data_IF_695315709646
#
_entry.id   IF_695315709646
#
_cell.length_a   1.000
_cell.length_b   1.000
_cell.length_c   1.000
_cell.angle_alpha   90.00
_cell.angle_beta   90.00
_cell.angle_gamma   90.00
#
_symmetry.space_group_name_H-M   'P 1'
#
loop_
_entity.id
_entity.type
_entity.pdbx_description
1 polymer ?
#
# COMPACT_ATOMS: atom_id res chain seq x y z
N UNK A 1 -5.04 32.17 -47.12
CA UNK A 1 -5.60 31.92 -46.29
C UNK A 1 -6.59 32.31 -45.41
N UNK A 2 -7.55 32.78 -45.51
CA UNK A 2 -8.70 33.02 -44.45
C UNK A 2 -7.86 32.73 -43.27
N UNK A 3 -8.49 33.61 -42.86
CA UNK A 3 -8.55 33.64 -41.00
C UNK A 3 -8.85 32.78 -40.16
N UNK A 4 -9.98 32.47 -40.76
CA UNK A 4 -10.99 31.27 -40.43
C UNK A 4 -10.44 29.50 -40.99
N UNK A 5 -9.69 29.72 -41.41
CA UNK A 5 -8.52 28.26 -41.94
C UNK A 5 -7.00 28.39 -41.04
N UNK A 6 -7.22 29.55 -40.62
CA UNK A 6 -5.81 29.37 -39.74
C UNK A 6 -6.25 29.54 -38.11
N UNK A 7 -7.60 29.28 -37.58
CA UNK A 7 -7.49 29.14 -36.73
C UNK A 7 -8.64 27.61 -36.37
N UNK A 8 -8.55 27.22 -37.63
CA UNK A 8 -9.14 25.99 -37.33
C UNK A 8 -8.10 24.67 -37.74
N UNK A 9 -6.83 25.41 -38.42
CA UNK A 9 -5.24 25.04 -38.27
C UNK A 9 -4.66 25.03 -36.51
N UNK A 10 -5.00 25.52 -36.06
CA UNK A 10 -4.48 26.37 -34.50
C UNK A 10 -5.12 25.12 -33.50
N UNK A 11 -6.36 25.15 -33.85
CA UNK A 11 -7.22 24.17 -33.02
C UNK A 11 -7.33 22.59 -32.99
N UNK A 12 -6.82 22.45 -34.14
CA UNK A 12 -6.12 20.90 -34.19
C UNK A 12 -4.66 20.81 -33.94
N UNK A 13 -4.07 21.37 -34.17
CA UNK A 13 -3.00 21.16 -33.44
C UNK A 13 -2.78 20.80 -31.87
N UNK A 14 -3.17 22.00 -31.50
CA UNK A 14 -3.57 22.59 -29.61
C UNK A 14 -4.27 21.15 -29.37
N UNK A 15 -5.23 20.22 -30.13
CA UNK A 15 -5.87 19.24 -29.73
C UNK A 15 -4.98 17.84 -29.60
N UNK A 16 -3.85 17.99 -30.68
CA UNK A 16 -3.28 16.98 -30.94
C UNK A 16 -2.10 16.88 -30.18
N UNK A 17 -1.93 18.15 -29.28
CA UNK A 17 -0.33 18.65 -28.82
C UNK A 17 -0.93 18.59 -27.24
N UNK A 18 -2.50 18.71 -26.65
CA UNK A 18 -2.85 19.17 -25.60
C UNK A 18 -2.80 17.10 -25.03
N UNK A 19 -1.88 17.24 -24.11
CA UNK A 19 -1.70 16.10 -22.88
C UNK A 19 -2.54 16.52 -21.64
N UNK A 20 -3.56 16.34 -21.53
CA UNK A 20 -4.28 17.12 -20.05
C UNK A 20 -3.59 16.52 -19.05
N UNK A 21 -3.13 17.82 -18.12
CA UNK A 21 -2.20 17.39 -17.29
C UNK A 21 -2.88 16.45 -16.41
N UNK A 22 -2.32 15.49 -16.18
CA UNK A 22 -3.44 14.22 -14.92
C UNK A 22 -2.80 15.58 -13.71
N UNK A 23 -3.82 15.65 -12.91
CA UNK A 23 -3.66 16.49 -11.51
C UNK A 23 -2.80 15.05 -10.69
N UNK A 24 -1.74 15.72 -10.52
CA UNK A 24 -0.45 15.39 -10.12
C UNK A 24 -1.53 14.81 -8.60
N UNK A 25 -1.48 13.64 -7.75
CA UNK A 25 -1.97 13.74 -6.55
C UNK A 25 -0.79 14.45 -5.96
N UNK A 26 -1.19 14.72 -4.80
CA UNK A 26 -0.43 15.87 -3.95
C UNK A 26 0.71 14.68 -3.72
N UNK A 27 1.56 15.11 -4.33
CA UNK A 27 3.16 14.54 -3.94
C UNK A 27 3.35 15.16 -2.28
N UNK A 28 2.97 14.07 -1.50
CA UNK A 28 3.37 14.86 0.21
C UNK A 28 4.70 14.15 0.42
N UNK A 29 5.55 15.35 0.18
CA UNK A 29 7.14 14.87 0.27
C UNK A 29 7.57 14.99 1.95
N UNK A 30 7.50 13.13 1.93
CA UNK A 30 8.14 13.38 3.64
C UNK A 30 9.16 13.68 4.07
N UNK A 31 9.82 13.57 5.30
CA UNK A 31 11.38 14.17 5.41
C UNK A 31 12.29 12.93 5.17
N UNK A 32 11.69 11.62 5.71
CA UNK A 32 11.93 10.29 5.73
C UNK A 32 12.25 10.40 4.82
N UNK A 33 11.73 10.43 3.12
CA UNK A 33 12.00 10.30 1.76
C UNK A 33 13.63 11.03 1.14
N UNK A 34 13.59 11.93 2.27
CA UNK A 34 14.99 12.54 1.63
C UNK A 34 16.31 11.78 2.15
N UNK A 35 15.91 11.35 3.21
CA UNK A 35 16.64 10.54 4.18
C UNK A 35 16.89 9.32 3.45
N UNK A 36 15.80 8.64 3.21
CA UNK A 36 15.62 7.14 3.01
C UNK A 36 14.84 6.96 1.13
N UNK A 37 15.76 7.17 0.06
CA UNK A 37 15.09 7.23 -1.04
C UNK A 37 14.27 5.97 -1.52
N UNK A 38 14.93 4.79 -0.68
CA UNK A 38 14.80 3.38 -1.30
C UNK A 38 13.25 3.35 -0.35
N UNK A 39 12.78 4.01 0.74
CA UNK A 39 11.47 4.06 1.56
C UNK A 39 10.38 4.55 0.20
N UNK A 40 10.64 5.02 -0.42
CA UNK A 40 9.74 6.26 -1.11
C UNK A 40 9.61 5.21 -2.36
N UNK A 41 10.56 4.36 -2.87
CA UNK A 41 10.32 3.31 -4.01
C UNK A 41 9.51 2.19 -3.61
N UNK A 42 9.76 1.90 -2.52
CA UNK A 42 8.90 0.64 -1.80
C UNK A 42 7.07 1.37 -1.66
N UNK A 43 6.93 2.10 -1.02
CA UNK A 43 5.22 2.77 -0.40
C UNK A 43 4.85 3.29 -2.19
N UNK A 44 5.52 3.71 -3.34
CA UNK A 44 5.41 3.70 -4.35
C UNK A 44 4.76 1.91 -5.26
N UNK A 45 5.74 1.14 -4.65
CA UNK A 45 5.31 -0.18 -5.01
C UNK A 45 3.93 -1.11 -4.42
N UNK A 46 3.51 -0.39 -2.89
CA UNK A 46 2.49 -1.16 -2.16
C UNK A 46 1.10 0.06 -2.50
N UNK A 47 1.58 1.22 -2.86
CA UNK A 47 0.40 2.19 -2.47
C UNK A 47 0.14 3.04 -4.13
N UNK A 48 1.27 2.63 -4.80
CA UNK A 48 0.86 3.40 -6.16
C UNK A 48 1.35 4.51 -5.90
N UNK A 49 1.72 5.49 -7.02
CA UNK A 49 2.07 7.22 -7.02
C UNK A 49 1.54 8.11 -6.46
N UNK A 50 -0.36 7.45 -5.52
CA UNK A 50 -1.13 8.17 -5.30
C UNK A 50 -1.08 8.11 -3.67
N UNK A 51 -0.20 7.64 -3.00
CA UNK A 51 0.25 7.29 -1.54
C UNK A 51 -0.47 8.42 -0.78
N UNK A 52 0.41 9.68 -0.61
CA UNK A 52 -0.48 10.67 -0.49
C UNK A 52 -1.81 10.89 0.10
N UNK A 53 -3.14 10.33 -0.53
CA UNK A 53 -3.98 10.21 0.01
C UNK A 53 -4.55 9.28 0.78
N UNK A 54 -3.53 8.26 1.11
CA UNK A 54 -4.08 6.98 1.64
C UNK A 54 -3.01 7.26 3.10
N UNK A 55 -1.80 7.70 2.99
CA UNK A 55 -0.37 7.89 4.27
C UNK A 55 -1.12 9.41 5.06
N UNK A 56 -1.42 9.19 6.22
CA UNK A 56 -1.21 10.41 7.42
C UNK A 56 0.06 11.16 7.58
N UNK A 57 1.36 10.40 7.80
CA UNK A 57 2.39 10.30 8.61
C UNK A 57 3.31 8.84 8.39
N UNK A 58 4.84 9.20 8.87
CA UNK A 58 6.01 8.02 8.46
C UNK A 58 6.30 8.43 10.09
N UNK A 59 6.62 7.56 10.39
CA UNK A 59 7.51 7.61 11.35
C UNK A 59 8.72 6.64 11.97
N UNK A 60 9.64 7.03 12.22
CA UNK A 60 10.83 6.12 12.23
C UNK A 60 11.06 5.80 13.56
N UNK A 61 10.61 4.35 14.00
CA UNK A 61 10.74 3.58 14.77
C UNK A 61 11.50 3.39 15.65
N UNK A 62 12.58 2.60 15.01
CA UNK A 62 14.06 2.00 15.61
C UNK A 62 14.83 2.23 14.27
N UNK A 63 15.93 2.54 14.78
CA UNK A 63 16.93 2.88 14.14
C UNK A 63 18.00 1.05 14.06
N UNK A 64 17.22 0.19 14.27
CA UNK A 64 17.99 -1.19 14.15
C UNK A 64 17.30 -2.44 14.35
N UNK A 65 16.17 -3.01 13.29
CA UNK A 65 16.58 -3.07 12.24
C UNK A 65 15.89 -1.65 11.51
N UNK A 66 16.19 -0.84 10.60
CA UNK A 66 15.40 0.58 10.30
C UNK A 66 14.00 0.35 10.14
N UNK A 67 13.21 0.58 11.11
CA UNK A 67 11.96 0.42 11.37
C UNK A 67 10.92 1.63 11.04
N UNK A 68 9.82 1.58 9.97
CA UNK A 68 9.04 2.93 9.80
C UNK A 68 7.75 2.33 10.38
N UNK A 69 6.89 2.94 11.07
CA UNK A 69 5.23 3.05 10.91
C UNK A 69 4.79 4.17 9.93
N UNK A 70 4.06 3.29 8.87
CA UNK A 70 3.35 4.09 8.08
C UNK A 70 2.01 3.87 8.47
N UNK A 71 1.64 5.02 9.02
CA UNK A 71 0.64 5.04 9.33
C UNK A 71 -0.56 5.90 8.40
N UNK A 72 -1.73 5.50 8.01
CA UNK A 72 -2.79 5.42 7.42
C UNK A 72 -4.09 6.76 7.77
N UNK A 73 -4.77 7.08 7.02
CA UNK A 73 -5.67 8.42 7.03
C UNK A 73 -6.77 7.97 8.08
N UNK A 74 -6.96 6.10 7.56
CA UNK A 74 -7.72 5.61 8.28
C UNK A 74 -7.49 5.37 9.86
N UNK A 75 -6.85 5.42 10.30
CA UNK A 75 -6.82 5.23 11.85
C UNK A 75 -5.52 4.18 11.79
N UNK A 76 -5.74 3.16 11.08
CA UNK A 76 -4.94 2.27 10.53
C UNK A 76 -3.40 2.36 10.31
N UNK A 77 -2.50 1.37 10.69
CA UNK A 77 -1.20 1.27 10.68
C UNK A 77 -0.32 -0.20 9.75
N UNK A 78 0.90 0.21 9.06
CA UNK A 78 1.86 -0.95 9.30
C UNK A 78 3.10 -0.65 9.17
N UNK A 79 3.87 -1.35 9.70
CA UNK A 79 5.29 -1.19 9.38
C UNK A 79 6.27 -1.56 8.23
N UNK A 80 6.96 -0.88 8.33
CA UNK A 80 8.09 -1.34 7.34
C UNK A 80 9.66 -1.35 7.70
N UNK A 81 10.02 -2.97 7.41
CA UNK A 81 11.60 -2.91 8.31
C UNK A 81 12.44 -3.23 7.27
N UNK A 82 13.45 -2.83 7.66
CA UNK A 82 14.86 -2.61 5.94
C UNK A 82 15.16 -3.62 6.46
N UNK A 83 15.88 -4.94 5.80
CA UNK A 83 16.56 -5.81 6.36
C UNK A 83 17.62 -5.76 5.36
N UNK A 84 19.14 -6.21 5.65
CA UNK A 84 20.13 -6.67 4.43
C UNK A 84 20.48 -5.94 3.07
N UNK A 85 18.68 -6.18 2.16
CA UNK A 85 18.43 -7.07 0.72
C UNK A 85 17.59 -6.25 0.52
N UNK A 86 16.51 -6.03 1.28
CA UNK A 86 14.76 -6.08 0.94
C UNK A 86 13.91 -5.38 1.92
N UNK A 87 13.12 -5.38 1.52
CA UNK A 87 11.89 -4.48 2.96
C UNK A 87 11.13 -5.68 3.14
N UNK A 88 10.49 -5.57 4.49
CA UNK A 88 9.22 -6.67 5.14
C UNK A 88 8.67 -5.46 5.32
N UNK A 89 7.12 -6.27 5.03
CA UNK A 89 6.25 -5.17 5.06
C UNK A 89 5.29 -6.30 6.70
N UNK A 90 5.08 -5.98 7.78
CA UNK A 90 3.99 -6.17 8.86
C UNK A 90 2.87 -5.40 9.21
N UNK A 91 1.75 -6.39 8.28
CA UNK A 91 0.53 -5.77 8.24
C UNK A 91 -0.65 -6.68 9.25
N UNK A 92 -1.30 -6.67 10.22
CA UNK A 92 -1.61 -7.18 11.36
C UNK A 92 -0.92 -7.85 11.46
N UNK A 93 -0.06 -7.59 12.01
CA UNK A 93 1.01 -8.82 12.78
C UNK A 93 1.82 -9.81 11.92
N UNK A 94 1.18 -9.45 11.12
CA UNK A 94 1.45 -10.77 9.66
C UNK A 94 3.19 -10.44 8.64
N UNK A 95 4.20 -10.90 8.26
CA UNK A 95 5.09 -10.20 7.66
C UNK A 95 5.07 -11.00 6.55
N UNK A 96 5.19 -10.14 5.50
CA UNK A 96 5.65 -10.06 4.01
C UNK A 96 7.11 -9.51 3.63
N UNK A 97 7.47 -10.93 3.25
CA UNK A 97 8.92 -10.14 2.27
C UNK A 97 9.17 -9.98 0.82
N UNK A 98 9.35 -8.03 0.45
CA UNK A 98 8.78 -8.14 -0.39
C UNK A 98 10.13 -8.44 -1.29
N UNK A 99 10.55 -9.11 -1.25
CA UNK A 99 11.77 -9.95 -2.45
C UNK A 99 10.99 -10.78 -3.50
N UNK A 100 9.92 -11.61 -2.58
CA UNK A 100 9.37 -12.36 -3.06
C UNK A 100 8.24 -11.99 -3.94
N UNK A 101 7.95 -11.84 -5.25
CA UNK A 101 6.60 -11.26 -5.49
C UNK A 101 5.23 -11.82 -4.96
N UNK A 102 5.35 -13.16 -4.86
CA UNK A 102 4.02 -13.74 -4.23
C UNK A 102 3.54 -13.31 -2.98
N UNK A 103 4.63 -12.73 -2.49
CA UNK A 103 4.39 -12.04 -0.99
C UNK A 103 4.11 -10.34 -1.19
N UNK A 104 4.55 -10.18 -2.23
CA UNK A 104 4.36 -8.29 -2.23
C UNK A 104 2.99 -8.49 -2.77
N UNK A 105 2.23 -8.83 -3.86
CA UNK A 105 0.89 -9.23 -3.91
C UNK A 105 0.06 -9.39 -2.58
N UNK A 106 0.51 -10.36 -2.06
CA UNK A 106 -0.48 -10.55 -0.49
C UNK A 106 -0.34 -9.48 0.26
N UNK A 107 0.66 -8.93 0.30
CA UNK A 107 1.29 -7.34 1.11
C UNK A 107 0.54 -6.46 0.73
N UNK A 108 0.16 -6.19 -0.58
CA UNK A 108 -0.56 -5.04 -1.26
C UNK A 108 -2.08 -5.87 -1.21
N UNK A 109 -2.33 -7.19 -0.86
CA UNK A 109 -3.85 -7.29 -0.50
C UNK A 109 -4.61 -7.12 1.01
N UNK A 110 -3.33 -7.46 1.93
CA UNK A 110 -3.28 -7.06 2.99
C UNK A 110 -3.55 -6.14 3.08
N UNK A 111 -3.21 -4.84 3.01
CA UNK A 111 -2.43 -3.44 2.85
C UNK A 111 -4.48 -2.64 2.37
N UNK A 112 -4.81 -3.17 1.30
CA UNK A 112 -6.08 -2.99 1.04
C UNK A 112 -7.32 -3.05 1.96
N UNK A 113 -6.98 -4.40 2.62
CA UNK A 113 -7.83 -5.04 3.65
C UNK A 113 -8.37 -3.77 4.87
N UNK A 114 -6.92 -3.71 4.84
CA UNK A 114 -7.29 -2.60 6.27
C UNK A 114 -7.56 -1.68 6.04
N UNK A 115 -7.52 -0.73 4.57
CA UNK A 115 -8.25 0.34 4.17
C UNK A 115 -9.45 0.25 3.81
N UNK A 116 -9.91 -0.85 3.77
CA UNK A 116 -11.08 -0.99 3.47
C UNK A 116 -11.86 -1.41 4.16
N UNK A 117 -11.18 -1.65 5.81
CA UNK A 117 -12.07 -1.81 7.11
C UNK A 117 -11.44 -0.57 8.22
N UNK A 118 -11.79 0.55 7.68
CA UNK A 118 -11.78 1.38 8.90
C UNK A 118 -13.03 1.49 9.66
N UNK A 119 -12.76 1.44 10.87
CA UNK A 119 -13.68 1.71 11.90
C UNK A 119 -14.62 3.13 11.71
N UNK A 120 -16.10 3.06 11.80
CA UNK A 120 -16.43 4.66 11.82
C UNK A 120 -16.09 5.18 13.16
N UNK A 121 -15.64 6.55 12.72
CA UNK A 121 -15.07 7.56 13.24
C UNK A 121 -15.93 7.42 15.01
N UNK A 122 -15.18 6.97 15.95
CA UNK A 122 -15.98 6.90 16.97
C UNK A 122 -15.50 5.80 18.25
N UNK A 123 -14.99 4.66 17.40
CA UNK A 123 -14.48 3.57 18.48
C UNK A 123 -13.29 3.17 19.15
N UNK A 124 -13.01 4.40 20.30
CA UNK A 124 -12.01 4.62 21.23
C UNK A 124 -11.94 3.08 21.68
N UNK A 125 -11.02 2.19 21.37
CA UNK A 125 -10.36 1.13 22.95
C UNK A 125 -11.79 0.46 22.85
N UNK A 126 -11.56 -0.96 22.00
CA UNK A 126 -11.78 -2.39 22.93
C UNK A 126 -10.67 -3.05 22.02
N UNK A 127 -9.69 -3.84 22.64
CA UNK A 127 -9.43 -5.36 22.07
C UNK A 127 -10.05 -6.27 20.95
N UNK A 128 -8.58 -5.59 19.94
CA UNK A 128 -8.23 -7.10 18.84
C UNK A 128 -7.58 -8.12 19.57
N UNK A 129 -8.93 -8.73 20.79
CA UNK A 129 -7.98 -9.70 21.43
C UNK A 129 -8.54 -10.72 20.52
N UNK A 130 -7.45 -11.95 20.28
CA UNK A 130 -7.47 -13.54 20.19
C UNK A 130 -8.81 -13.65 19.03
N UNK A 131 -8.33 -13.59 17.73
CA UNK A 131 -9.16 -14.58 16.78
C UNK A 131 -8.11 -16.05 17.15
N UNK A 132 -8.43 -16.42 17.73
CA UNK A 132 -8.46 -18.25 17.60
C UNK A 132 -8.87 -18.97 16.45
N UNK A 133 -7.38 -18.99 15.36
CA UNK A 133 -7.83 -19.79 14.55
C UNK A 133 -7.76 -20.76 15.02
N UNK A 134 -9.36 -21.60 15.46
CA UNK A 134 -9.17 -23.06 15.74
C UNK A 134 -8.67 -24.25 14.74
N UNK A 135 -8.08 -24.81 14.90
CA UNK A 135 -7.81 -25.88 13.81
C UNK A 135 -8.77 -26.86 13.99
N UNK A 136 -9.63 -27.14 12.17
CA UNK A 136 -10.20 -27.89 12.22
C UNK A 136 -9.23 -28.65 11.33
N UNK A 137 -8.81 -30.08 12.03
CA UNK A 137 -7.97 -31.23 12.02
C UNK A 137 -8.81 -31.66 10.84
N UNK A 138 -8.76 -31.92 9.89
CA UNK A 138 -9.37 -32.61 8.63
C UNK A 138 -8.91 -34.09 9.12
N UNK A 139 -9.39 -35.18 9.57
CA UNK A 139 -9.11 -36.58 10.57
C UNK A 139 -9.23 -37.26 8.70
N UNK A 140 -8.32 -37.87 8.66
CA UNK A 140 -8.31 -39.04 7.22
C UNK A 140 -9.13 -40.05 7.42
N UNK A 141 -10.54 -40.09 6.87
CA UNK A 141 -11.26 -41.38 6.63
C UNK A 141 -10.31 -42.45 5.78
N UNK A 142 -9.63 -43.26 5.95
CA UNK A 142 -9.26 -44.59 5.82
C UNK A 142 -10.98 -45.29 6.03
N UNK A 143 -10.62 -46.44 4.74
CA UNK A 143 -12.16 -47.42 4.79
C UNK A 143 -11.34 -48.23 4.19
N UNK A 144 -10.63 -49.03 5.43
CA UNK A 144 -11.19 -50.88 4.85
C UNK A 144 -11.94 -51.36 6.30
N UNK A 145 -12.90 -52.28 5.64
CA UNK A 145 -12.52 -53.31 5.61
C UNK A 145 -13.84 -54.20 5.25
N UNK A 146 -13.39 -54.98 3.89
CA UNK A 146 -13.72 -56.61 4.13
C UNK A 146 -15.23 -57.09 5.01
N UNK A 147 -16.33 -57.51 4.13
CA UNK A 147 -16.56 -58.88 4.48
C UNK A 147 -17.58 -59.46 2.97
#
# INVERSE_FOLDING_TARGET
MTVDQFKEKIRMIVKKVYVPKKEDAPVIDFQEFRTFPELRAVIVDLLTDNYGNFISSIDYVAPKPTTFRINLKNGQYFYLVWSERSWIAQVEGKKYYLLNLNEEERSIEAIARILRYSPPEGMEGEDIGDVEVEAEETEEVETEETE
#
